data_IF_005641397169
#
_entry.id   IF_005641397169
#
_cell.length_a   1.000
_cell.length_b   1.000
_cell.length_c   1.000
_cell.angle_alpha   90.00
_cell.angle_beta   90.00
_cell.angle_gamma   90.00
#
_symmetry.space_group_name_H-M   'P 1'
#
loop_
_entity.id
_entity.type
_entity.pdbx_description
1 polymer ?
#
# COMPACT_ATOMS: atom_id res chain seq x y z
N UNK A 1 15.64 -0.53 8.05
CA UNK A 1 16.24 -1.71 9.07
C UNK A 1 16.17 -2.77 8.04
N UNK A 2 17.25 -3.08 8.16
CA UNK A 2 18.15 -3.56 7.06
C UNK A 2 17.58 -5.22 6.48
N UNK A 3 16.92 -5.51 7.06
CA UNK A 3 15.93 -6.63 7.11
C UNK A 3 14.86 -6.46 5.57
N UNK A 4 13.87 -5.17 5.70
CA UNK A 4 13.12 -4.85 4.83
C UNK A 4 13.78 -4.56 3.04
N UNK A 5 14.83 -3.87 3.07
CA UNK A 5 15.62 -3.42 2.25
C UNK A 5 16.17 -5.05 1.50
N UNK A 6 16.99 -6.14 1.90
CA UNK A 6 16.71 -7.19 2.04
C UNK A 6 15.80 -8.36 1.58
N UNK A 7 14.95 -7.87 1.79
CA UNK A 7 13.30 -8.34 1.49
C UNK A 7 13.24 -8.07 0.17
N UNK A 8 12.99 -6.32 -0.36
CA UNK A 8 12.83 -5.93 -1.46
C UNK A 8 13.84 -6.40 -2.83
N UNK A 9 15.16 -6.07 -2.19
CA UNK A 9 16.04 -6.90 -3.33
C UNK A 9 15.57 -8.77 -3.85
N UNK A 10 15.45 -8.91 -2.65
CA UNK A 10 15.05 -10.18 -2.95
C UNK A 10 13.57 -10.73 -3.75
N UNK A 11 12.80 -9.38 -3.79
CA UNK A 11 11.76 -9.81 -5.01
C UNK A 11 12.27 -10.19 -6.58
N UNK A 12 12.95 -9.73 -6.86
CA UNK A 12 13.94 -9.55 -8.18
C UNK A 12 14.75 -11.05 -8.12
N UNK A 13 14.87 -12.11 -7.26
CA UNK A 13 15.46 -13.08 -7.19
C UNK A 13 14.73 -14.09 -8.45
N UNK A 14 15.62 -14.88 -9.12
CA UNK A 14 15.29 -16.14 -10.06
C UNK A 14 14.84 -17.47 -9.19
N UNK A 15 15.26 -16.93 -7.83
CA UNK A 15 14.86 -18.59 -6.55
C UNK A 15 13.31 -18.21 -6.26
N UNK A 16 12.29 -18.95 -7.39
CA UNK A 16 11.21 -18.63 -6.27
C UNK A 16 11.37 -18.74 -4.72
N UNK A 17 11.66 -19.63 -4.00
CA UNK A 17 11.63 -19.76 -2.81
C UNK A 17 11.82 -18.31 -1.77
N UNK A 18 13.22 -17.77 -2.25
CA UNK A 18 13.64 -16.47 -2.00
C UNK A 18 12.98 -15.62 -2.21
N UNK A 19 11.53 -15.46 -3.47
CA UNK A 19 10.65 -14.29 -3.63
C UNK A 19 9.76 -14.58 -2.35
N UNK A 20 9.07 -15.73 -2.33
CA UNK A 20 8.06 -16.38 -1.33
C UNK A 20 8.37 -16.19 0.21
N UNK A 21 9.58 -15.87 0.27
CA UNK A 21 10.18 -15.66 2.09
C UNK A 21 10.10 -14.08 1.88
N UNK A 22 10.30 -13.54 0.57
CA UNK A 22 10.35 -12.07 0.67
C UNK A 22 9.21 -11.38 1.14
N UNK A 23 8.46 -12.01 0.10
CA UNK A 23 6.97 -11.54 -0.34
C UNK A 23 6.48 -11.44 1.20
N UNK A 24 6.68 -12.69 1.82
CA UNK A 24 5.95 -12.60 3.49
C UNK A 24 6.22 -11.89 4.59
N UNK A 25 7.36 -11.76 4.49
CA UNK A 25 8.53 -10.64 5.08
C UNK A 25 7.89 -9.59 5.27
N UNK A 26 7.63 -8.89 3.67
CA UNK A 26 7.36 -7.47 3.56
C UNK A 26 5.52 -7.22 3.79
N UNK A 27 4.91 -8.62 3.70
CA UNK A 27 2.95 -8.97 4.12
C UNK A 27 3.90 -8.54 5.38
N UNK A 28 4.10 -9.34 6.13
CA UNK A 28 3.91 -9.40 7.70
C UNK A 28 3.98 -8.03 8.89
N UNK A 29 5.74 -7.74 7.76
CA UNK A 29 5.73 -5.98 8.23
C UNK A 29 4.99 -5.08 8.06
N UNK A 30 4.23 -4.86 6.83
CA UNK A 30 3.60 -3.83 6.42
C UNK A 30 1.83 -4.49 7.41
N UNK A 31 1.81 -5.01 7.65
CA UNK A 31 0.41 -6.16 8.22
C UNK A 31 0.28 -5.51 9.91
N UNK A 32 1.80 -5.60 10.38
CA UNK A 32 1.84 -4.77 11.28
C UNK A 32 2.03 -3.64 11.45
N UNK A 33 2.50 -2.87 10.70
CA UNK A 33 2.84 -1.58 10.59
C UNK A 33 0.82 -0.78 10.65
N UNK A 34 -0.01 -1.35 9.47
CA UNK A 34 -1.21 -0.84 9.85
C UNK A 34 -2.45 -1.33 10.68
N UNK A 35 -1.81 -2.30 11.11
CA UNK A 35 -2.95 -3.27 12.74
C UNK A 35 -2.08 -1.82 13.74
N UNK A 36 -1.35 -2.12 13.95
CA UNK A 36 -0.79 -0.87 14.74
C UNK A 36 -1.76 0.41 14.73
N UNK A 37 -1.70 1.37 13.28
CA UNK A 37 -2.13 2.42 13.30
C UNK A 37 -3.59 2.22 13.04
N UNK A 38 -4.32 1.44 12.92
CA UNK A 38 -5.63 0.98 12.84
C UNK A 38 -6.28 0.26 14.36
N UNK A 39 -5.64 -0.16 15.09
CA UNK A 39 -6.01 -0.61 16.31
C UNK A 39 -7.75 0.14 16.69
N UNK A 40 -7.34 1.14 16.90
CA UNK A 40 -8.34 2.10 16.96
C UNK A 40 -9.66 2.19 16.44
N UNK A 41 -9.28 2.15 15.64
CA UNK A 41 -10.68 1.97 13.93
C UNK A 41 -11.18 1.31 14.41
N UNK A 42 -10.39 -0.45 14.36
CA UNK A 42 -10.69 -1.50 14.72
C UNK A 42 -11.66 -1.96 15.79
N UNK A 43 -11.45 -0.94 16.41
CA UNK A 43 -12.66 -1.28 17.54
C UNK A 43 -13.31 -0.56 17.61
N UNK A 44 -14.09 0.38 16.83
CA UNK A 44 -15.08 0.68 16.42
C UNK A 44 -16.08 0.02 15.76
N UNK A 45 -17.18 -0.66 16.20
CA UNK A 45 -18.21 -1.81 15.58
C UNK A 45 -18.34 -1.11 14.24
N UNK A 46 -19.19 0.04 14.38
CA UNK A 46 -19.10 0.63 12.64
C UNK A 46 -18.52 0.49 11.76
N UNK A 47 -17.27 0.61 12.10
CA UNK A 47 -16.18 1.30 11.18
C UNK A 47 -15.46 -0.52 11.27
N UNK A 48 -15.50 -1.07 11.75
CA UNK A 48 -14.93 -2.66 11.77
C UNK A 48 -15.83 -3.12 10.82
N UNK A 49 -17.18 -2.97 11.05
CA UNK A 49 -18.39 -3.86 10.34
C UNK A 49 -18.07 -3.28 8.53
N UNK A 50 -17.37 -1.89 8.50
CA UNK A 50 -17.52 -1.77 6.90
C UNK A 50 -15.89 -2.43 6.64
N UNK A 51 -14.57 -3.29 7.38
CA UNK A 51 -13.26 -3.45 6.88
C UNK A 51 -14.07 -4.78 6.51
N UNK A 52 -12.92 -5.14 5.36
CA UNK A 52 -12.76 -6.60 4.80
C UNK A 52 -11.18 -7.14 5.55
N UNK A 53 -11.94 -8.49 5.46
CA UNK A 53 -10.60 -8.96 6.42
C UNK A 53 -8.85 -8.96 5.79
N UNK A 54 -9.55 -8.96 4.26
CA UNK A 54 -8.27 -8.78 3.41
C UNK A 54 -7.91 -7.23 3.27
N UNK A 55 -6.22 -7.59 2.88
CA UNK A 55 -5.47 -6.59 2.99
C UNK A 55 -4.32 -6.57 2.00
N UNK A 56 -3.56 -5.42 1.08
CA UNK A 56 -2.75 -5.55 0.25
C UNK A 56 -1.95 -4.42 1.00
N UNK A 57 -0.69 -5.07 0.67
CA UNK A 57 0.76 -4.28 1.20
C UNK A 57 1.48 -3.33 0.19
N UNK A 58 1.40 -2.14 0.32
CA UNK A 58 2.00 -1.24 -1.13
C UNK A 58 3.49 -0.93 -1.27
N UNK A 59 4.48 -1.78 -1.85
CA UNK A 59 5.84 -1.79 -1.79
C UNK A 59 6.33 -0.38 -2.52
N UNK A 60 6.94 0.43 -2.59
CA UNK A 60 7.42 1.65 -3.46
C UNK A 60 9.06 1.07 -3.70
N UNK A 61 9.23 0.90 -5.20
CA UNK A 61 10.35 1.08 -5.57
C UNK A 61 10.54 1.55 -6.60
N UNK A 62 12.32 1.23 -7.05
CA UNK A 62 12.74 2.54 -7.87
C UNK A 62 11.93 2.13 -8.77
N UNK A 63 12.34 2.48 -10.24
CA UNK A 63 12.27 2.04 -11.78
C UNK A 63 12.54 0.88 -12.05
N UNK A 64 14.15 0.96 -12.09
CA UNK A 64 14.42 -0.08 -12.48
C UNK A 64 14.02 -1.60 -11.35
N UNK A 65 14.37 -1.61 -10.38
CA UNK A 65 14.39 -2.58 -9.78
C UNK A 65 12.63 -3.05 -9.88
N UNK A 66 11.45 -2.19 -10.18
CA UNK A 66 9.87 -2.84 -10.49
C UNK A 66 10.06 -3.38 -11.50
N UNK A 67 10.81 -3.30 -12.91
CA UNK A 67 11.16 -3.77 -13.68
C UNK A 67 11.65 -5.60 -13.47
N UNK A 68 13.18 -5.08 -12.64
CA UNK A 68 13.35 -6.63 -12.32
C UNK A 68 12.78 -7.46 -11.57
N UNK A 69 12.02 -6.73 -10.54
CA UNK A 69 10.78 -7.58 -10.21
C UNK A 69 9.82 -8.38 -11.29
N UNK A 70 9.43 -7.66 -12.15
CA UNK A 70 8.31 -8.04 -12.87
C UNK A 70 8.67 -8.85 -13.82
N UNK A 71 10.12 -9.16 -14.20
CA UNK A 71 10.52 -9.32 -15.24
C UNK A 71 10.33 -11.61 -15.14
N UNK A 72 11.22 -11.10 -13.51
CA UNK A 72 11.30 -12.62 -12.75
C UNK A 72 10.06 -13.38 -12.38
N UNK A 73 9.00 -12.44 -11.96
CA UNK A 73 7.21 -12.73 -11.84
C UNK A 73 6.22 -12.90 -13.22
N UNK A 74 7.09 -13.04 -14.11
CA UNK A 74 6.60 -13.33 -15.80
C UNK A 74 5.40 -12.20 -16.54
N UNK A 75 6.07 -11.07 -15.93
CA UNK A 75 5.27 -10.31 -16.75
C UNK A 75 3.50 -9.67 -15.54
N UNK A 76 3.82 -9.44 -14.74
CA UNK A 76 2.12 -9.52 -14.55
C UNK A 76 1.59 -8.08 -14.93
N UNK A 77 0.45 -8.51 -15.51
CA UNK A 77 -0.90 -6.87 -15.78
C UNK A 77 -0.25 -5.90 -14.91
N UNK A 78 0.02 -4.48 -15.42
CA UNK A 78 -0.24 -3.33 -15.13
C UNK A 78 -1.61 -3.07 -14.67
N UNK A 79 -1.88 -2.50 -13.17
CA UNK A 79 -2.91 -1.35 -13.00
C UNK A 79 -3.32 -0.61 -13.78
N UNK A 80 -4.57 -0.05 -14.86
CA UNK A 80 -4.86 1.08 -14.85
C UNK A 80 -5.04 1.93 -14.20
N UNK A 81 -3.73 2.84 -13.55
CA UNK A 81 -3.61 4.09 -12.64
C UNK A 81 -4.16 5.11 -13.41
N UNK A 82 -5.11 5.89 -12.31
CA UNK A 82 -5.22 7.59 -12.82
C UNK A 82 -3.58 8.15 -13.13
N UNK A 83 -4.02 9.03 -14.63
CA UNK A 83 -2.98 9.67 -15.07
C UNK A 83 -2.37 10.60 -13.91
N UNK A 84 -2.96 11.26 -13.25
CA UNK A 84 -2.82 12.24 -11.93
C UNK A 84 -2.39 11.85 -10.83
N UNK A 85 -1.96 10.40 -10.50
CA UNK A 85 -1.53 9.67 -9.49
C UNK A 85 0.00 9.59 -9.97
N UNK A 86 0.61 9.54 -11.31
CA UNK A 86 1.91 9.23 -11.62
C UNK A 86 2.87 8.01 -10.66
N UNK A 87 2.11 7.06 -11.08
CA UNK A 87 2.34 5.77 -10.57
C UNK A 87 1.79 5.06 -11.68
N UNK A 88 3.36 3.72 -11.65
CA UNK A 88 2.75 2.13 -12.05
C UNK A 88 2.65 1.09 -10.92
N UNK A 89 1.88 0.26 -11.03
CA UNK A 89 1.86 -0.82 -10.22
C UNK A 89 1.52 -2.08 -10.82
N UNK A 90 1.30 -3.18 -10.10
CA UNK A 90 1.42 -4.54 -10.54
C UNK A 90 0.90 -4.90 -9.11
N UNK A 91 -0.08 -6.02 -8.98
CA UNK A 91 -0.33 -7.05 -7.88
C UNK A 91 0.84 -8.16 -7.91
N UNK A 92 1.27 -8.39 -6.39
CA UNK A 92 1.93 -9.88 -6.44
C UNK A 92 1.14 -10.66 -5.44
N UNK A 93 0.69 -12.12 -5.57
CA UNK A 93 0.09 -12.97 -4.69
C UNK A 93 0.78 -13.82 -4.71
N UNK A 94 1.81 -14.28 -3.60
CA UNK A 94 2.50 -14.87 -3.23
C UNK A 94 2.44 -15.96 -1.59
N UNK A 95 1.64 -16.92 -1.69
CA UNK A 95 1.02 -17.79 -0.86
C UNK A 95 -0.01 -17.19 -0.27
N UNK A 96 0.10 -16.57 1.08
CA UNK A 96 -0.85 -15.62 1.70
C UNK A 96 -0.42 -13.97 1.32
N UNK A 97 0.53 -13.72 1.15
CA UNK A 97 1.79 -12.47 0.88
C UNK A 97 0.45 -11.61 -0.57
N UNK A 98 0.03 -10.35 -0.28
CA UNK A 98 -0.60 -9.80 -1.44
C UNK A 98 0.11 -8.24 -0.83
N UNK A 99 0.82 -8.18 -1.83
CA UNK A 99 1.41 -6.72 -1.96
C UNK A 99 1.40 -6.35 -3.38
N UNK A 100 1.36 -5.31 -3.15
CA UNK A 100 1.45 -3.90 -5.05
C UNK A 100 2.58 -3.37 -4.85
N UNK A 101 3.19 -3.69 -5.90
CA UNK A 101 4.40 -3.00 -6.13
C UNK A 101 4.40 -1.86 -6.91
N UNK A 102 4.91 -0.80 -6.33
CA UNK A 102 4.76 0.39 -6.86
C UNK A 102 5.51 1.20 -7.21
N UNK A 103 5.79 1.84 -8.50
CA UNK A 103 7.01 3.18 -8.72
C UNK A 103 6.56 4.16 -9.14
N UNK A 104 6.98 5.48 -9.59
CA UNK A 104 7.02 6.30 -10.46
C UNK A 104 6.88 6.34 -11.58
N UNK A 105 5.60 7.12 -12.76
CA UNK A 105 5.87 7.13 -14.37
C UNK A 105 7.35 8.18 -14.52
N UNK A 106 7.05 9.12 -13.31
CA UNK A 106 8.57 10.34 -13.83
C UNK A 106 9.53 10.60 -12.74
N UNK A 107 10.62 9.92 -12.83
CA UNK A 107 11.93 10.11 -11.78
C UNK A 107 12.35 11.15 -11.84
N UNK A 108 12.32 11.72 -10.55
CA UNK A 108 12.72 13.36 -10.22
C UNK A 108 11.78 14.35 -10.28
N UNK A 109 9.85 13.62 -10.45
CA UNK A 109 9.47 14.88 -10.69
C UNK A 109 8.53 14.87 -9.21
N UNK A 110 7.35 15.56 -9.53
CA UNK A 110 6.57 15.88 -8.30
C UNK A 110 5.25 14.83 -7.84
N UNK A 111 5.49 13.76 -8.60
CA UNK A 111 4.29 12.87 -7.97
C UNK A 111 4.60 11.88 -6.48
N UNK A 112 3.49 11.57 -5.87
CA UNK A 112 3.45 11.30 -4.17
C UNK A 112 4.98 9.96 -3.93
N UNK A 113 4.56 8.96 -5.31
CA UNK A 113 5.69 7.78 -5.05
C UNK A 113 7.27 8.76 -5.65
N UNK A 114 7.29 9.70 -6.61
CA UNK A 114 9.08 10.00 -6.56
C UNK A 114 9.34 10.58 -5.67
N UNK A 115 8.22 11.89 -4.82
CA UNK A 115 8.69 12.06 -3.02
C UNK A 115 8.75 11.64 -2.50
N UNK A 116 8.04 9.64 -2.28
CA UNK A 116 8.32 8.90 -1.48
C UNK A 116 9.58 8.68 -1.50
N UNK A 117 10.20 8.08 -3.17
CA UNK A 117 11.54 7.36 -3.06
C UNK A 117 12.84 8.82 -2.65
N UNK A 118 12.61 9.81 -3.51
CA UNK A 118 13.56 10.89 -3.02
C UNK A 118 13.70 10.89 -1.56
N UNK A 119 12.55 11.08 -0.16
CA UNK A 119 13.13 11.08 0.76
C UNK A 119 13.17 10.05 1.40
N UNK A 120 12.88 8.94 1.38
CA UNK A 120 12.45 7.88 2.09
C UNK A 120 13.54 6.09 1.60
N UNK A 121 13.61 6.23 0.15
CA UNK A 121 13.99 5.29 -0.23
C UNK A 121 13.20 4.04 -0.88
N UNK A 122 13.14 3.11 -1.32
CA UNK A 122 12.61 2.03 -1.71
C UNK A 122 11.74 1.31 0.03
N UNK A 123 10.64 1.09 0.05
CA UNK A 123 10.05 0.61 0.98
C UNK A 123 8.39 0.65 0.99
N UNK A 124 8.08 -0.12 2.28
CA UNK A 124 6.60 -0.16 2.49
C UNK A 124 6.38 1.47 2.89
N UNK A 125 5.18 2.07 1.61
CA UNK A 125 4.96 3.55 1.35
C UNK A 125 3.19 2.96 1.69
N UNK A 126 2.35 2.15 1.87
CA UNK A 126 1.31 2.09 2.23
C UNK A 126 0.40 0.93 2.74
N UNK A 127 -0.06 0.52 3.41
CA UNK A 127 -1.19 -0.54 3.55
C UNK A 127 -2.85 0.04 3.00
N UNK A 128 -3.34 -1.11 2.50
CA UNK A 128 -4.52 -1.39 1.69
C UNK A 128 -5.61 -1.91 2.83
N UNK A 129 -6.68 -1.28 2.79
CA UNK A 129 -7.93 -1.94 3.64
C UNK A 129 -8.84 -2.03 2.61
N UNK A 130 -9.46 -2.81 2.64
CA UNK A 130 -10.45 -3.39 1.72
C UNK A 130 -11.94 -3.05 2.48
N UNK A 131 -12.62 -2.21 2.04
CA UNK A 131 -14.10 -1.37 2.56
C UNK A 131 -15.13 -1.89 1.53
N UNK A 132 -16.57 -1.91 2.42
CA UNK A 132 -17.65 -1.81 2.00
C UNK A 132 -18.04 -0.28 1.27
N UNK A 133 -17.82 0.69 2.09
CA UNK A 133 -18.19 1.52 1.82
C UNK A 133 -16.88 2.69 2.17
N UNK A 134 -16.69 3.33 1.41
CA UNK A 134 -15.47 3.95 1.52
C UNK A 134 -15.74 5.69 1.59
N UNK A 135 -17.28 6.22 1.94
CA UNK A 135 -17.40 7.52 2.23
C UNK A 135 -17.93 7.41 3.06
N UNK A 136 -18.52 6.23 3.79
CA UNK A 136 -19.26 5.30 5.40
C UNK A 136 -17.90 5.74 5.83
N UNK A 137 -16.79 4.68 5.73
CA UNK A 137 -15.82 4.37 6.27
C UNK A 137 -14.99 6.66 6.55
N UNK A 138 -14.80 7.42 5.78
CA UNK A 138 -13.91 8.07 5.85
C UNK A 138 -14.65 9.41 6.29
N UNK A 139 -16.00 9.31 6.61
CA UNK A 139 -16.96 10.16 7.49
C UNK A 139 -16.68 9.77 8.83
N UNK A 140 -16.53 8.35 9.19
CA UNK A 140 -16.46 7.49 10.58
C UNK A 140 -15.22 7.91 11.29
N UNK A 141 -13.89 7.75 10.34
CA UNK A 141 -12.45 8.55 10.39
C UNK A 141 -12.54 9.84 10.73
N UNK A 142 -13.31 10.95 10.22
CA UNK A 142 -12.95 12.37 10.44
C UNK A 142 -14.05 12.48 11.60
N UNK A 143 -15.00 12.18 11.72
CA UNK A 143 -16.09 12.36 12.92
C UNK A 143 -15.47 11.69 14.45
N UNK A 144 -14.96 10.75 14.17
CA UNK A 144 -14.80 9.68 15.53
C UNK A 144 -13.46 9.99 15.83
N UNK A 145 -12.81 9.85 15.01
CA UNK A 145 -11.36 10.02 15.36
C UNK A 145 -10.47 11.15 14.69
N UNK A 146 -10.90 11.97 14.44
CA UNK A 146 -10.35 13.17 13.60
C UNK A 146 -9.46 12.91 12.46
N UNK A 147 -8.99 12.06 11.79
CA UNK A 147 -8.13 11.54 11.12
C UNK A 147 -9.20 12.15 9.82
N UNK A 148 -8.14 13.16 9.32
CA UNK A 148 -8.32 13.83 7.84
C UNK A 148 -8.20 12.79 7.02
N UNK A 149 -8.97 12.11 5.41
CA UNK A 149 -8.84 12.20 4.48
C UNK A 149 -7.70 12.80 3.71
N UNK A 150 -6.67 12.54 3.29
CA UNK A 150 -6.02 13.00 1.78
C UNK A 150 -6.64 13.98 0.82
N UNK A 151 -7.67 12.87 0.39
CA UNK A 151 -8.33 13.82 -0.72
C UNK A 151 -10.30 14.17 0.08
N UNK A 152 -10.08 15.19 -0.31
CA UNK A 152 -11.31 16.22 0.09
C UNK A 152 -12.63 15.67 -0.33
N UNK A 153 -12.84 14.76 -0.99
CA UNK A 153 -14.16 13.75 -1.51
C UNK A 153 -13.08 12.04 -1.93
N UNK A 154 -13.49 11.36 -2.08
CA UNK A 154 -13.08 10.02 -1.97
C UNK A 154 -13.17 9.95 -3.85
N UNK A 155 -11.93 9.21 -4.83
CA UNK A 155 -12.04 9.07 -6.09
C UNK A 155 -11.78 7.95 -6.61
N UNK A 156 -11.02 7.94 -8.31
CA UNK A 156 -11.00 6.69 -8.70
C UNK A 156 -9.67 6.32 -8.09
N UNK A 157 -9.43 5.15 -7.98
CA UNK A 157 -8.04 4.72 -7.96
C UNK A 157 -8.13 3.45 -8.88
N UNK A 158 -6.97 2.74 -8.66
CA UNK A 158 -6.13 1.66 -9.57
C UNK A 158 -7.42 1.04 -10.50
N UNK A 159 -7.47 0.91 -11.41
CA UNK A 159 -8.97 -0.67 -12.24
C UNK A 159 -9.95 -0.01 -11.66
N UNK A 160 -10.51 1.54 -11.78
CA UNK A 160 -11.81 2.02 -11.35
C UNK A 160 -12.00 1.33 -10.40
N UNK A 161 -10.93 1.38 -9.36
CA UNK A 161 -11.60 0.89 -7.67
C UNK A 161 -11.94 2.87 -7.30
N UNK A 162 -12.52 2.75 -5.92
CA UNK A 162 -13.06 3.76 -5.66
C UNK A 162 -11.89 4.33 -4.01
N UNK A 163 -11.44 4.76 -4.12
CA UNK A 163 -10.52 5.08 -2.60
C UNK A 163 -10.34 6.38 -1.96
N UNK A 164 -10.02 6.70 -0.92
CA UNK A 164 -8.97 7.55 -0.14
C UNK A 164 -7.70 7.14 0.66
N UNK A 165 -7.11 8.49 1.13
CA UNK A 165 -5.67 7.67 1.97
C UNK A 165 -5.96 8.93 3.23
N UNK A 166 -5.46 8.01 4.05
CA UNK A 166 -5.79 8.46 5.55
C UNK A 166 -4.26 8.31 6.47
N UNK A 167 -3.14 9.38 6.52
CA UNK A 167 -2.33 9.20 7.55
C UNK A 167 -2.54 8.81 8.97
N UNK A 168 -2.24 7.94 8.90
CA UNK A 168 -3.06 7.08 10.32
C UNK A 168 -1.14 7.43 11.59
N UNK A 169 -1.56 7.11 12.64
CA UNK A 169 -0.42 6.90 13.39
C UNK A 169 -0.60 5.96 14.62
N UNK A 170 0.54 4.72 14.33
CA UNK A 170 0.90 3.89 15.48
C UNK A 170 1.03 4.38 16.91
N UNK A 171 1.14 3.78 18.00
CA UNK A 171 1.28 4.16 19.12
C UNK A 171 2.61 5.00 19.60
N UNK A 172 3.68 4.06 18.94
CA UNK A 172 4.73 5.08 19.27
C UNK A 172 5.23 6.13 18.08
N UNK A 173 4.05 6.66 17.76
CA UNK A 173 3.66 7.95 16.61
C UNK A 173 4.45 7.88 15.40
N UNK A 174 5.13 6.37 15.22
CA UNK A 174 5.29 6.42 13.36
C UNK A 174 3.90 6.86 12.55
N UNK A 175 4.22 7.37 10.95
CA UNK A 175 3.00 7.80 10.51
C UNK A 175 2.79 6.93 9.39
N UNK A 176 2.09 6.36 9.21
CA UNK A 176 1.48 4.89 8.05
C UNK A 176 0.62 5.47 7.36
N UNK A 177 0.42 5.66 5.75
CA UNK A 177 -0.16 5.90 4.95
C UNK A 177 -0.60 4.36 4.40
N UNK A 178 -1.98 4.99 5.44
CA UNK A 178 -3.58 4.08 5.17
C UNK A 178 -4.63 4.29 3.95
N UNK A 179 -4.56 3.28 3.08
CA UNK A 179 -5.53 3.20 1.81
C UNK A 179 -6.91 2.84 2.42
N UNK A 180 -7.65 3.60 1.94
CA UNK A 180 -8.95 2.46 2.03
C UNK A 180 -9.66 2.35 0.35
N UNK A 181 -9.51 1.24 0.41
CA UNK A 181 -10.20 0.87 -1.36
C UNK A 181 -11.73 0.03 -0.83
N UNK A 182 -12.62 1.01 -1.97
CA UNK A 182 -14.01 -0.20 -1.86
C UNK A 182 -14.29 -1.46 -2.93
N UNK A 183 -14.76 -2.12 -2.22
CA UNK A 183 -15.20 -3.32 -2.46
C UNK A 183 -16.33 -3.59 -2.87
#
# INVERSE_FOLDING_TARGET
MPALADAIAHLASTDATVRARAAAELYRAGRVLGDAATQGWRADAELAALLVQELTVGVTVTPEHFQAIRAVMGAPRLADVPPDQDAQEFELHLGEARLDILTTRVPGGSGAIAKFLEKFGEGIQQVEYFVRDVDRATELLRGRFGVQPIYPQTRAGADGTRVNFFLASTPDGKKVLIELVQT
#
